data_IF_520729217203
#
_entry.id   IF_520729217203
#
_cell.length_a   1.000
_cell.length_b   1.000
_cell.length_c   1.000
_cell.angle_alpha   90.00
_cell.angle_beta   90.00
_cell.angle_gamma   90.00
#
_symmetry.space_group_name_H-M   'P 1'
#
loop_
_entity.id
_entity.type
_entity.pdbx_description
1 polymer ?
#
# COMPACT_ATOMS: atom_id res chain seq x y z
N UNK A 1 37.07 -38.11 47.85
CA UNK A 1 37.31 -37.29 47.87
C UNK A 1 36.70 -36.51 46.09
N UNK A 2 35.47 -36.15 46.09
CA UNK A 2 34.84 -35.93 44.46
C UNK A 2 35.53 -34.17 44.29
N UNK A 3 35.94 -34.24 42.84
CA UNK A 3 35.78 -33.64 42.08
C UNK A 3 35.21 -33.60 40.74
N UNK A 4 34.12 -33.29 41.10
CA UNK A 4 33.14 -32.79 39.69
C UNK A 4 33.87 -31.40 38.90
N UNK A 5 34.17 -31.67 37.78
CA UNK A 5 34.03 -30.45 36.92
C UNK A 5 32.86 -30.19 36.05
N UNK A 6 32.30 -29.22 36.96
CA UNK A 6 31.25 -28.66 35.84
C UNK A 6 31.69 -27.65 35.14
N UNK A 7 31.84 -28.42 33.37
CA UNK A 7 31.76 -27.47 32.14
C UNK A 7 30.30 -26.98 31.92
N UNK A 8 30.34 -25.56 32.35
CA UNK A 8 29.85 -24.62 31.87
C UNK A 8 29.72 -24.67 30.26
N UNK A 9 29.07 -25.22 30.15
CA UNK A 9 28.44 -24.80 28.40
C UNK A 9 28.13 -23.55 28.64
N UNK A 10 28.53 -22.51 28.58
CA UNK A 10 28.19 -21.29 27.98
C UNK A 10 27.52 -21.47 26.47
N UNK A 11 25.93 -22.02 25.89
CA UNK A 11 25.49 -21.43 24.85
C UNK A 11 25.58 -19.53 24.77
N UNK A 12 26.83 -19.57 23.85
CA UNK A 12 26.76 -18.49 23.21
C UNK A 12 25.70 -18.93 21.92
N UNK A 13 24.41 -17.99 22.17
CA UNK A 13 23.51 -17.51 21.41
C UNK A 13 24.29 -16.70 20.20
N UNK A 14 24.71 -17.13 19.07
CA UNK A 14 25.00 -16.18 17.91
C UNK A 14 23.61 -16.29 17.56
N UNK A 15 23.42 -14.66 17.19
CA UNK A 15 21.87 -14.54 16.41
C UNK A 15 22.29 -15.04 14.94
N UNK A 16 21.05 -16.17 14.63
CA UNK A 16 20.86 -16.37 13.72
C UNK A 16 20.87 -15.18 12.50
N UNK A 17 21.83 -15.89 11.61
CA UNK A 17 21.65 -14.36 10.42
C UNK A 17 20.21 -14.99 9.76
N UNK A 18 19.38 -14.94 9.86
CA UNK A 18 18.06 -15.07 8.61
C UNK A 18 17.93 -13.91 7.95
N UNK A 19 17.67 -14.21 6.59
CA UNK A 19 17.23 -13.27 5.68
C UNK A 19 16.23 -13.05 5.62
N UNK A 20 15.94 -11.44 5.67
CA UNK A 20 14.64 -11.12 5.53
C UNK A 20 13.80 -11.82 3.84
N UNK A 21 12.56 -11.77 4.10
CA UNK A 21 11.45 -12.05 3.47
C UNK A 21 10.72 -11.09 3.54
N UNK A 22 10.17 -10.28 1.83
CA UNK A 22 9.46 -9.64 2.09
C UNK A 22 8.89 -9.39 0.37
N UNK A 23 7.33 -9.13 0.42
CA UNK A 23 6.82 -9.01 -1.13
C UNK A 23 5.99 -8.16 -1.04
N UNK A 24 5.85 -7.08 -2.12
CA UNK A 24 4.86 -6.55 -2.36
C UNK A 24 3.61 -6.99 -3.27
N UNK A 25 2.64 -6.80 -2.14
CA UNK A 25 1.54 -8.33 -2.48
C UNK A 25 0.52 -7.02 -3.50
N UNK A 26 0.39 -5.61 -3.23
CA UNK A 26 -0.17 -4.59 -3.95
C UNK A 26 0.41 -3.55 -4.35
N UNK A 27 0.51 -3.19 -5.57
CA UNK A 27 -0.23 -3.69 -6.17
C UNK A 27 0.63 -4.89 -6.89
N UNK A 28 0.07 -5.88 -7.39
CA UNK A 28 0.87 -7.02 -7.57
C UNK A 28 2.11 -6.99 -7.88
N UNK A 29 3.37 -8.04 -7.67
CA UNK A 29 4.68 -7.60 -7.97
C UNK A 29 4.82 -9.03 -9.24
N UNK A 30 5.52 -8.32 -10.11
CA UNK A 30 5.81 -9.69 -11.15
C UNK A 30 6.51 -10.91 -10.70
N UNK A 31 5.99 -12.11 -11.55
CA UNK A 31 6.44 -13.52 -10.10
C UNK A 31 5.61 -13.50 -9.24
N UNK A 32 4.24 -13.15 -9.03
CA UNK A 32 3.43 -13.15 -7.39
C UNK A 32 2.27 -13.11 -8.06
N UNK A 33 2.06 -13.71 -9.21
CA UNK A 33 0.52 -13.81 -9.86
C UNK A 33 0.07 -14.97 -9.12
N UNK A 34 0.10 -16.10 -8.79
CA UNK A 34 -0.10 -17.33 -8.09
C UNK A 34 -0.04 -17.24 -6.85
N UNK A 35 -1.26 -17.92 -6.19
CA UNK A 35 -1.13 -18.02 -4.84
C UNK A 35 0.19 -18.64 -4.03
N UNK A 36 0.55 -18.08 -3.57
CA UNK A 36 1.41 -18.52 -2.54
C UNK A 36 0.82 -18.21 -0.90
N UNK A 37 1.97 -19.14 0.10
CA UNK A 37 1.98 -18.94 1.45
C UNK A 37 1.88 -17.40 2.07
N UNK A 38 2.56 -16.59 1.02
CA UNK A 38 2.57 -15.10 1.52
C UNK A 38 2.00 -13.99 0.77
N UNK A 39 1.13 -14.92 -0.23
CA UNK A 39 0.30 -14.44 -1.36
C UNK A 39 -0.95 -15.23 -1.60
N UNK A 40 -2.26 -15.05 -0.83
CA UNK A 40 -3.05 -16.02 -0.57
C UNK A 40 -4.03 -16.07 -1.60
N UNK A 41 -3.85 -14.86 -2.36
CA UNK A 41 -4.45 -14.58 -3.62
C UNK A 41 -3.89 -15.04 -5.33
N UNK A 42 -4.56 -15.64 -5.81
CA UNK A 42 -3.99 -15.61 -7.06
C UNK A 42 -4.46 -14.96 -7.82
N UNK A 43 -3.87 -13.91 -9.08
CA UNK A 43 -4.49 -12.57 -9.87
C UNK A 43 -4.39 -13.81 -11.18
N UNK A 44 -3.92 -14.71 -11.37
CA UNK A 44 -3.96 -15.77 -12.59
C UNK A 44 -2.84 -17.06 -12.15
N UNK A 45 -3.98 -18.16 -11.85
CA UNK A 45 -3.46 -19.79 -11.63
C UNK A 45 -2.59 -20.32 -12.98
N UNK A 46 -2.34 -20.12 -13.94
CA UNK A 46 -1.70 -19.93 -14.92
C UNK A 46 -0.60 -19.43 -15.60
N UNK A 47 -0.35 -18.40 -14.70
CA UNK A 47 0.91 -17.63 -14.51
C UNK A 47 2.19 -18.41 -14.07
N UNK A 48 2.94 -17.79 -14.96
CA UNK A 48 4.46 -18.90 -14.27
C UNK A 48 4.79 -18.59 -12.61
N UNK A 49 4.81 -19.59 -11.66
CA UNK A 49 5.20 -19.86 -10.56
C UNK A 49 6.43 -19.26 -10.32
N UNK A 50 7.06 -18.27 -9.66
CA UNK A 50 8.13 -17.45 -9.06
C UNK A 50 8.49 -18.30 -7.58
N UNK A 51 9.12 -19.24 -7.08
CA UNK A 51 9.39 -19.89 -6.11
C UNK A 51 10.03 -18.95 -5.11
N UNK A 52 10.62 -18.23 -5.45
CA UNK A 52 11.64 -16.87 -4.50
C UNK A 52 11.28 -15.45 -4.58
N UNK A 53 9.72 -15.17 -5.08
CA UNK A 53 9.45 -13.90 -5.29
C UNK A 53 9.17 -12.69 -3.84
N UNK A 54 9.43 -13.42 -2.45
CA UNK A 54 9.70 -13.17 -1.51
C UNK A 54 11.47 -12.92 -0.97
N UNK A 55 12.11 -12.99 -1.48
CA UNK A 55 14.19 -13.06 -1.94
C UNK A 55 14.39 -11.96 -1.54
N UNK A 56 15.68 -11.89 -1.02
CA UNK A 56 16.35 -10.35 -1.03
C UNK A 56 17.05 -10.00 -2.76
N UNK A 57 17.27 -8.93 -2.95
CA UNK A 57 17.53 -8.55 -4.55
C UNK A 57 18.95 -9.53 -5.03
N UNK A 58 19.05 -9.66 -5.94
CA UNK A 58 20.36 -10.15 -6.72
C UNK A 58 20.36 -11.94 -6.71
N UNK A 59 21.31 -12.64 -6.12
CA UNK A 59 21.20 -13.98 -5.99
C UNK A 59 20.42 -14.09 -5.22
N UNK A 60 19.23 -15.13 -5.66
CA UNK A 60 17.80 -15.86 -4.91
C UNK A 60 18.70 -17.15 -3.58
N UNK A 61 18.32 -16.82 -2.64
CA UNK A 61 18.81 -18.31 -2.25
C UNK A 61 18.25 -18.03 -0.77
N UNK A 62 18.43 -19.13 -0.48
CA UNK A 62 17.69 -19.41 1.53
C UNK A 62 18.83 -19.74 2.06
N UNK A 63 20.14 -19.52 1.99
CA UNK A 63 21.14 -19.96 2.96
C UNK A 63 21.01 -18.35 3.67
N UNK A 64 21.03 -18.63 5.30
CA UNK A 64 21.35 -17.82 6.59
C UNK A 64 22.56 -16.54 5.96
N UNK A 65 22.08 -14.93 5.72
CA UNK A 65 22.34 -14.19 4.95
C UNK A 65 22.70 -14.11 3.70
N UNK A 66 22.49 -14.87 2.58
CA UNK A 66 22.19 -15.03 1.39
C UNK A 66 22.14 -13.54 0.70
N UNK A 67 21.18 -12.84 1.15
CA UNK A 67 20.90 -11.21 1.14
C UNK A 67 21.74 -10.46 1.10
N UNK A 68 22.24 -10.68 2.22
CA UNK A 68 24.01 -9.24 2.79
C UNK A 68 25.25 -10.27 1.76
N UNK A 69 25.20 -11.19 1.61
CA UNK A 69 25.88 -11.75 0.96
C UNK A 69 25.90 -11.56 -1.18
N UNK A 70 24.53 -11.41 -1.85
CA UNK A 70 24.60 -11.25 -2.82
C UNK A 70 25.18 -9.83 -3.42
N UNK A 71 24.72 -8.76 -2.33
CA UNK A 71 24.75 -7.14 -1.97
C UNK A 71 26.59 -7.17 -1.78
N UNK A 72 27.07 -7.59 -1.44
CA UNK A 72 29.52 -7.86 -1.32
C UNK A 72 29.37 -8.22 -2.74
N UNK A 73 28.78 -9.46 -3.73
CA UNK A 73 29.06 -10.24 -4.77
C UNK A 73 28.94 -9.39 -5.30
N UNK A 74 27.94 -8.55 -5.52
CA UNK A 74 27.33 -7.57 -7.06
C UNK A 74 27.91 -6.30 -6.75
N UNK A 75 28.16 -5.77 -5.20
CA UNK A 75 29.49 -4.78 -5.42
C UNK A 75 30.89 -4.68 -5.47
N UNK A 76 31.10 -5.48 -4.86
CA UNK A 76 32.77 -5.87 -5.14
C UNK A 76 33.42 -5.27 -4.63
N UNK A 77 34.98 -4.48 -4.34
CA UNK A 77 35.33 -3.58 -3.80
C UNK A 77 34.92 -2.13 -3.91
N UNK A 78 34.31 -1.85 -4.16
CA UNK A 78 33.23 -0.77 -4.44
C UNK A 78 32.66 -0.59 -3.33
N UNK A 79 32.16 -1.42 -2.25
CA UNK A 79 31.20 -1.28 -1.00
C UNK A 79 30.10 -1.04 -1.39
N UNK A 80 29.37 -1.21 0.07
CA UNK A 80 27.80 -0.54 -0.01
C UNK A 80 28.19 1.10 0.05
N UNK A 81 26.94 1.38 -0.72
CA UNK A 81 26.24 3.05 -0.63
C UNK A 81 24.93 2.91 -0.89
N UNK A 82 24.35 4.18 -0.46
CA UNK A 82 22.68 4.70 -0.43
C UNK A 82 22.63 4.51 -1.86
N UNK A 83 21.44 3.84 -1.91
CA UNK A 83 20.31 3.47 -3.21
C UNK A 83 20.37 5.23 -3.62
N UNK A 84 20.70 5.47 -5.16
CA UNK A 84 20.02 6.82 -5.67
C UNK A 84 20.40 6.44 -7.15
N UNK A 85 18.98 6.09 -7.48
CA UNK A 85 18.93 5.16 -9.00
C UNK A 85 18.98 6.55 -9.48
N UNK A 86 19.15 7.67 -9.57
CA UNK A 86 19.29 8.77 -10.42
C UNK A 86 20.71 9.32 -10.77
N UNK A 87 21.29 9.06 -10.08
CA UNK A 87 22.75 9.19 -9.96
C UNK A 87 23.42 9.15 -11.25
N UNK A 88 24.22 9.68 -12.11
CA UNK A 88 24.95 8.97 -13.21
C UNK A 88 26.05 7.86 -12.98
N UNK A 89 26.41 8.01 -11.62
CA UNK A 89 27.63 7.06 -10.84
C UNK A 89 26.93 5.78 -9.79
N UNK A 90 25.54 6.17 -10.16
CA UNK A 90 24.86 5.08 -9.11
C UNK A 90 25.30 3.50 -10.31
N UNK A 91 25.73 2.68 -9.46
CA UNK A 91 25.91 1.09 -9.63
C UNK A 91 24.88 0.19 -9.29
N UNK A 92 24.20 -0.34 -9.65
CA UNK A 92 23.16 -1.08 -9.25
C UNK A 92 23.78 -3.11 -8.55
N UNK A 93 23.30 -2.91 -7.27
CA UNK A 93 23.81 -4.11 -6.94
C UNK A 93 22.90 -4.90 -7.49
N UNK A 94 21.52 -5.13 -7.81
CA UNK A 94 20.67 -6.13 -8.89
C UNK A 94 19.81 -5.56 -9.61
N UNK A 95 19.34 -6.76 -10.56
CA UNK A 95 18.81 -6.19 -11.04
C UNK A 95 17.54 -4.87 -10.96
N UNK A 96 16.86 -4.55 -12.08
CA UNK A 96 16.09 -2.93 -11.33
C UNK A 96 15.06 -3.39 -10.99
N UNK A 97 14.59 -5.02 -11.13
CA UNK A 97 13.53 -5.77 -10.66
C UNK A 97 13.80 -6.97 -9.88
N UNK A 98 14.58 -7.02 -8.99
CA UNK A 98 15.53 -7.67 -8.03
C UNK A 98 15.99 -8.93 -8.47
N UNK A 99 16.41 -9.26 -9.55
CA UNK A 99 17.29 -10.06 -10.17
C UNK A 99 18.47 -9.71 -10.19
N UNK A 100 19.39 -11.36 -10.38
CA UNK A 100 20.93 -10.89 -10.05
C UNK A 100 21.33 -10.13 -10.85
N UNK A 101 22.32 -8.90 -10.60
CA UNK A 101 23.34 -8.01 -11.27
C UNK A 101 23.65 -8.75 -12.14
N UNK A 102 23.93 -9.71 -12.06
CA UNK A 102 24.92 -10.40 -13.85
C UNK A 102 24.27 -11.59 -13.78
N UNK A 103 23.59 -12.14 -14.40
CA UNK A 103 22.57 -12.79 -14.55
C UNK A 103 21.26 -12.68 -14.89
N UNK A 104 20.01 -13.97 -15.20
CA UNK A 104 18.96 -13.42 -16.49
C UNK A 104 17.86 -12.45 -15.35
N UNK A 105 17.46 -11.67 -16.39
CA UNK A 105 16.36 -10.82 -15.99
C UNK A 105 14.98 -11.14 -16.03
N UNK A 106 14.91 -12.45 -15.26
CA UNK A 106 13.62 -12.60 -15.83
C UNK A 106 12.20 -11.92 -15.14
N UNK A 107 12.62 -11.13 -14.31
CA UNK A 107 11.16 -10.33 -14.05
C UNK A 107 11.75 -8.78 -15.00
N UNK A 108 12.26 -8.69 -16.11
CA UNK A 108 11.80 -7.73 -17.25
C UNK A 108 11.55 -8.11 -18.26
N UNK A 109 10.86 -7.00 -19.58
CA UNK A 109 10.59 -7.81 -20.64
C UNK A 109 11.06 -8.59 -21.53
N UNK A 110 10.48 -9.81 -21.88
CA UNK A 110 11.31 -11.26 -22.04
C UNK A 110 11.72 -12.19 -21.20
N UNK A 111 12.07 -11.56 -19.65
CA UNK A 111 11.99 -12.75 -19.02
C UNK A 111 10.73 -13.36 -18.45
N UNK A 112 10.78 -14.25 -18.09
CA UNK A 112 9.63 -15.68 -17.19
C UNK A 112 8.43 -15.40 -16.52
N UNK A 113 9.00 -13.77 -15.88
CA UNK A 113 8.18 -13.39 -14.72
C UNK A 113 7.53 -11.86 -15.20
N UNK A 114 8.04 -11.55 -16.14
CA UNK A 114 7.50 -10.33 -17.24
C UNK A 114 6.01 -10.36 -17.00
N UNK A 115 5.62 -11.39 -17.58
CA UNK A 115 4.16 -12.04 -17.95
C UNK A 115 3.25 -11.01 -18.45
N UNK A 116 4.00 -10.68 -20.16
CA UNK A 116 3.65 -9.52 -20.97
C UNK A 116 3.04 -8.21 -20.36
N UNK A 117 3.87 -7.56 -19.42
CA UNK A 117 3.53 -6.39 -18.62
C UNK A 117 2.36 -6.36 -18.53
N UNK A 118 1.41 -7.44 -17.69
CA UNK A 118 0.10 -6.92 -17.45
C UNK A 118 -0.28 -6.33 -16.24
N UNK A 119 -1.34 -5.35 -16.96
CA UNK A 119 -1.55 -4.51 -15.99
C UNK A 119 -2.74 -4.82 -14.58
N UNK A 120 -1.70 -5.25 -13.46
CA UNK A 120 -2.30 -5.63 -12.04
C UNK A 120 -3.38 -4.28 -11.33
N UNK A 121 -3.19 -3.06 -11.74
CA UNK A 121 -3.47 -1.69 -10.79
C UNK A 121 -3.53 -0.81 -11.92
N UNK A 122 -5.26 0.08 -11.84
CA UNK A 122 -5.28 1.24 -12.56
C UNK A 122 -4.89 2.41 -11.17
N UNK A 123 -4.90 3.47 -11.59
CA UNK A 123 -4.64 4.86 -10.43
C UNK A 123 -4.98 6.00 -11.45
N UNK A 124 -5.43 6.73 -10.65
CA UNK A 124 -5.21 8.10 -11.23
C UNK A 124 -4.32 9.13 -11.27
N UNK A 125 -4.14 9.67 -12.10
CA UNK A 125 -2.86 11.14 -12.08
C UNK A 125 -3.23 11.61 -11.18
N UNK A 126 -2.21 11.97 -10.11
CA UNK A 126 -1.73 12.96 -8.80
C UNK A 126 -2.58 12.21 -7.72
N UNK A 127 -3.45 11.48 -7.64
CA UNK A 127 -3.43 10.23 -6.69
C UNK A 127 -2.56 9.71 -5.62
N UNK A 128 -3.15 8.80 -5.03
CA UNK A 128 -3.02 8.61 -3.87
C UNK A 128 -2.64 6.83 -4.35
N UNK A 129 -1.25 5.69 -3.73
CA UNK A 129 -1.23 4.74 -3.95
C UNK A 129 -0.92 3.92 -2.62
N UNK A 130 -1.03 3.11 -2.59
CA UNK A 130 -0.90 2.00 -1.31
C UNK A 130 -0.25 0.58 -1.28
N UNK A 131 1.10 0.72 -0.92
CA UNK A 131 1.94 -0.58 -0.94
C UNK A 131 1.11 -1.81 -0.21
N UNK A 132 0.31 -2.44 -0.09
CA UNK A 132 0.68 -3.85 0.14
C UNK A 132 1.38 -4.82 0.37
N UNK A 133 2.59 -4.96 1.76
CA UNK A 133 3.66 -5.34 2.08
C UNK A 133 3.52 -7.01 2.74
N UNK A 134 4.07 -8.05 2.64
CA UNK A 134 3.91 -8.96 3.22
C UNK A 134 5.55 -9.19 3.70
N UNK A 135 5.52 -9.70 4.61
CA UNK A 135 7.21 -9.51 5.37
C UNK A 135 6.85 -10.17 6.23
N UNK A 136 8.09 -11.44 5.85
CA UNK A 136 7.93 -12.70 6.63
C UNK A 136 9.50 -12.81 8.06
N UNK A 137 10.02 -11.66 7.52
CA UNK A 137 11.40 -11.45 8.61
C UNK A 137 11.63 -10.10 8.13
N UNK A 138 11.41 -9.58 9.42
CA UNK A 138 10.68 -7.93 9.32
C UNK A 138 12.05 -7.04 9.35
N UNK A 139 13.31 -7.58 9.65
CA UNK A 139 14.38 -6.64 9.14
C UNK A 139 14.29 -5.03 9.55
N UNK A 140 13.55 -4.15 10.23
CA UNK A 140 13.48 -2.86 9.54
C UNK A 140 13.70 -2.20 8.82
N UNK A 141 14.28 -1.02 8.78
CA UNK A 141 14.51 -0.12 7.69
C UNK A 141 13.34 0.28 7.15
N UNK A 142 13.44 0.66 5.56
CA UNK A 142 12.33 1.29 4.99
C UNK A 142 12.31 0.82 3.65
N UNK A 143 11.06 1.18 3.27
CA UNK A 143 10.52 1.24 1.80
C UNK A 143 10.81 2.51 0.38
N UNK A 144 11.16 2.36 -0.16
CA UNK A 144 11.00 3.56 -1.25
C UNK A 144 10.50 3.01 -2.64
N UNK A 145 9.55 4.37 -3.22
CA UNK A 145 8.57 3.42 -4.31
C UNK A 145 9.09 4.43 -5.35
N UNK A 146 9.26 3.99 -6.62
CA UNK A 146 9.19 4.48 -7.58
C UNK A 146 8.21 4.29 -9.06
N UNK A 147 7.83 5.12 -9.65
CA UNK A 147 7.24 5.33 -11.25
C UNK A 147 7.85 5.05 -12.27
N UNK A 148 8.20 4.56 -13.06
CA UNK A 148 8.56 4.40 -14.45
C UNK A 148 7.25 4.29 -15.37
N UNK A 149 7.80 5.53 -16.44
CA UNK A 149 6.72 5.56 -17.85
C UNK A 149 7.45 4.41 -18.47
N UNK A 150 6.80 3.47 -18.96
CA UNK A 150 7.59 2.47 -20.16
C UNK A 150 7.67 3.59 -21.46
N UNK A 151 6.97 4.43 -21.86
CA UNK A 151 6.88 5.27 -22.65
C UNK A 151 8.14 5.71 -22.99
N UNK A 152 8.58 6.39 -22.13
CA UNK A 152 10.16 6.86 -21.55
C UNK A 152 11.24 6.11 -21.39
N UNK A 153 10.82 5.01 -21.41
CA UNK A 153 12.18 4.08 -20.96
C UNK A 153 12.79 3.56 -22.56
N UNK A 154 14.07 3.11 -22.98
CA UNK A 154 14.68 2.54 -23.97
C UNK A 154 14.10 0.80 -23.69
N UNK A 155 13.57 0.50 -25.02
CA UNK A 155 13.12 -1.03 -24.69
C UNK A 155 11.79 -1.62 -24.34
N UNK A 156 10.79 -0.13 -24.25
CA UNK A 156 9.87 -0.63 -23.02
C UNK A 156 9.48 -1.42 -22.13
N UNK A 157 10.12 -1.03 -21.20
CA UNK A 157 10.05 -1.62 -19.98
C UNK A 157 11.32 -0.45 -19.07
N UNK A 158 10.83 -0.85 -17.56
CA UNK A 158 11.81 -0.51 -16.88
C UNK A 158 13.01 -0.60 -17.35
N UNK A 159 13.92 -0.01 -16.65
CA UNK A 159 15.60 -0.42 -16.90
C UNK A 159 16.67 0.73 -16.49
N UNK A 160 17.66 0.56 -16.13
CA UNK A 160 18.53 1.34 -15.31
C UNK A 160 18.64 2.85 -15.66
N UNK A 161 18.86 2.79 -17.27
CA UNK A 161 19.02 4.06 -17.91
C UNK A 161 17.91 4.98 -17.82
N UNK A 162 16.35 4.32 -17.24
CA UNK A 162 15.20 4.77 -17.40
C UNK A 162 15.49 5.68 -16.01
N UNK A 163 15.84 5.31 -15.20
CA UNK A 163 15.67 6.34 -13.99
C UNK A 163 17.13 7.67 -14.01
N UNK A 164 18.18 7.44 -14.76
CA UNK A 164 18.94 8.26 -15.13
C UNK A 164 18.31 10.01 -16.05
N UNK A 165 17.58 8.87 -17.14
CA UNK A 165 17.13 9.90 -17.94
C UNK A 165 15.56 10.58 -17.46
N UNK A 166 15.08 10.25 -16.48
CA UNK A 166 13.71 11.14 -16.21
C UNK A 166 12.42 10.73 -16.77
N UNK A 167 12.70 8.94 -17.36
CA UNK A 167 11.61 8.59 -17.56
C UNK A 167 10.78 8.01 -15.97
N UNK A 168 11.59 7.63 -14.61
CA UNK A 168 11.21 7.15 -13.53
C UNK A 168 11.47 8.36 -12.73
N UNK A 169 10.34 8.42 -11.28
CA UNK A 169 10.59 9.14 -10.35
C UNK A 169 10.01 8.93 -8.83
N UNK A 170 10.65 9.08 -8.13
CA UNK A 170 10.35 8.63 -6.92
C UNK A 170 9.41 9.32 -6.36
N UNK A 171 8.30 8.55 -5.71
CA UNK A 171 7.31 8.57 -4.90
C UNK A 171 7.77 9.57 -3.50
N UNK A 172 6.64 10.49 -3.09
CA UNK A 172 6.70 10.97 -1.76
C UNK A 172 5.56 10.31 -1.22
N UNK A 173 5.54 9.55 0.50
CA UNK A 173 4.72 9.28 0.79
C UNK A 173 3.65 10.39 1.22
N UNK A 174 2.01 9.53 1.09
CA UNK A 174 0.96 10.60 1.05
C UNK A 174 0.77 11.03 3.01
N UNK A 175 0.22 12.00 2.69
CA UNK A 175 -0.30 12.17 4.31
C UNK A 175 -1.73 10.93 4.35
N UNK A 176 -0.65 10.66 5.80
CA UNK A 176 -2.02 9.89 6.87
C UNK A 176 -2.19 10.80 8.08
N UNK A 177 -3.41 11.16 8.39
CA UNK A 177 -4.03 11.41 10.05
C UNK A 177 -3.26 10.63 11.04
N UNK A 178 -3.95 9.48 10.93
CA UNK A 178 -3.16 7.96 12.17
C UNK A 178 -1.53 8.33 12.19
N UNK A 179 -1.15 8.29 10.88
CA UNK A 179 0.52 7.71 11.00
C UNK A 179 1.51 9.16 11.51
N UNK A 180 0.92 10.51 10.79
CA UNK A 180 0.56 11.69 11.47
C UNK A 180 0.60 11.72 12.66
N UNK A 181 -0.46 11.47 13.24
CA UNK A 181 0.18 10.88 15.16
C UNK A 181 0.71 10.83 15.58
N UNK A 182 1.59 10.12 15.24
CA UNK A 182 2.61 9.43 15.50
C UNK A 182 3.02 8.33 16.47
N UNK A 183 1.22 8.09 17.22
CA UNK A 183 0.96 6.93 17.98
C UNK A 183 0.65 5.61 17.46
N UNK A 184 0.56 5.32 16.05
CA UNK A 184 -0.13 4.55 15.35
C UNK A 184 1.50 3.81 15.35
N UNK A 185 0.96 2.35 15.89
CA UNK A 185 1.44 1.13 15.82
C UNK A 185 1.92 0.67 14.19
N UNK A 186 0.72 1.03 13.04
CA UNK A 186 0.64 0.63 11.99
C UNK A 186 1.08 1.32 11.02
N UNK A 187 1.86 2.33 11.01
CA UNK A 187 2.72 3.67 10.39
C UNK A 187 3.33 4.23 11.34
N UNK A 188 4.51 5.09 10.50
CA UNK A 188 5.05 6.13 11.18
C UNK A 188 5.34 7.17 10.49
N UNK A 189 5.42 9.00 10.85
CA UNK A 189 5.05 10.19 10.25
C UNK A 189 5.87 10.14 8.77
N UNK A 190 5.58 10.97 8.20
CA UNK A 190 6.51 11.53 7.33
C UNK A 190 7.84 12.05 7.61
N UNK A 191 9.01 11.65 7.45
CA UNK A 191 10.18 11.48 6.93
C UNK A 191 10.54 12.70 6.82
N UNK A 192 10.90 14.02 7.34
CA UNK A 192 11.03 15.52 6.49
C UNK A 192 12.20 15.40 5.74
N UNK A 193 12.99 14.96 6.37
CA UNK A 193 14.72 14.60 5.39
C UNK A 193 14.65 13.66 4.17
N UNK A 194 13.64 12.71 4.29
CA UNK A 194 13.42 11.56 3.36
C UNK A 194 11.84 11.28 3.42
N UNK A 195 11.38 12.21 2.17
CA UNK A 195 9.73 12.04 2.37
C UNK A 195 9.44 11.18 1.43
N UNK A 196 10.25 10.09 0.92
CA UNK A 196 10.20 9.23 -0.11
C UNK A 196 10.01 7.64 0.87
N UNK A 197 10.44 7.84 2.03
CA UNK A 197 10.51 6.73 3.14
C UNK A 197 9.40 6.09 3.51
N UNK A 198 9.14 4.87 3.57
CA UNK A 198 8.24 4.56 4.50
C UNK A 198 8.83 3.42 5.37
N UNK A 199 8.92 3.61 6.42
CA UNK A 199 9.85 3.05 7.63
C UNK A 199 8.91 1.80 8.02
N UNK A 200 9.39 0.44 7.98
CA UNK A 200 8.44 -0.94 8.37
C UNK A 200 7.66 -0.86 9.81
N UNK A 201 7.13 -0.94 10.34
CA UNK A 201 6.25 -0.28 11.47
C UNK A 201 6.48 -1.56 12.52
N UNK A 202 5.92 -1.80 13.73
CA UNK A 202 6.14 -2.43 14.58
C UNK A 202 5.90 -3.63 14.06
N UNK A 203 7.08 -5.21 13.74
CA UNK A 203 6.55 -6.45 14.14
C UNK A 203 5.59 -6.84 14.70
N UNK A 204 4.64 -7.66 14.52
CA UNK A 204 3.10 -8.29 15.15
C UNK A 204 3.88 -9.41 16.05
N UNK A 205 4.86 -9.97 15.77
CA UNK A 205 6.00 -10.92 16.40
C UNK A 205 7.08 -10.42 17.38
N UNK A 206 7.04 -10.47 18.28
CA UNK A 206 8.08 -9.65 18.63
C UNK A 206 9.56 -10.52 18.83
N UNK A 207 9.56 -11.61 18.00
CA UNK A 207 11.01 -12.20 17.59
C UNK A 207 11.70 -11.18 16.28
N UNK A 208 10.56 -10.71 15.95
CA UNK A 208 10.38 -10.02 14.23
C UNK A 208 10.76 -11.58 13.63
N UNK A 209 10.52 -13.04 13.76
CA UNK A 209 10.30 -13.55 13.11
C UNK A 209 8.91 -13.74 12.74
N UNK A 210 8.16 -13.70 12.04
CA UNK A 210 6.60 -13.94 11.80
C UNK A 210 6.17 -13.24 10.28
N UNK A 211 5.24 -13.95 10.18
CA UNK A 211 4.57 -13.22 8.70
C UNK A 211 3.37 -11.90 9.22
N UNK A 212 4.22 -10.60 9.14
CA UNK A 212 3.38 -9.62 9.18
C UNK A 212 3.02 -9.00 7.78
N UNK A 213 1.44 -9.00 7.77
CA UNK A 213 0.86 -8.56 6.23
C UNK A 213 0.85 -6.82 7.16
N UNK A 214 1.40 -5.46 6.28
CA UNK A 214 0.95 -4.19 6.32
C UNK A 214 0.28 -4.01 4.99
N UNK A 215 -1.08 -3.69 5.37
CA UNK A 215 -2.03 -3.02 4.16
C UNK A 215 -1.90 -2.10 3.99
N UNK A 216 -2.09 -1.65 2.57
CA UNK A 216 -2.07 -0.67 1.91
C UNK A 216 -2.27 0.99 2.24
N UNK A 217 -3.33 0.76 3.11
CA UNK A 217 -3.84 2.14 3.79
C UNK A 217 -2.73 2.89 4.66
N UNK A 218 -1.81 2.04 5.51
CA UNK A 218 -0.71 2.44 6.07
C UNK A 218 0.38 3.09 4.76
N UNK A 219 0.59 2.61 3.54
CA UNK A 219 1.77 2.35 3.19
C UNK A 219 1.79 3.53 1.63
N UNK A 220 1.00 4.69 2.37
CA UNK A 220 0.77 5.29 0.85
C UNK A 220 1.80 6.38 0.39
N UNK A 221 1.52 6.78 -0.85
CA UNK A 221 2.27 7.27 -1.67
C UNK A 221 1.70 8.32 -2.62
N UNK A 222 2.00 9.60 -3.18
CA UNK A 222 1.56 10.49 -3.95
C UNK A 222 2.11 9.63 -5.19
N UNK A 223 1.13 9.99 -6.05
CA UNK A 223 1.50 9.99 -7.87
C UNK A 223 1.69 11.69 -7.77
N UNK A 224 2.66 11.72 -9.06
CA UNK A 224 2.46 13.49 -9.22
C UNK A 224 1.47 13.77 -10.34
N UNK A 225 1.65 15.52 -10.17
CA UNK A 225 0.11 15.74 -10.61
C UNK A 225 0.15 15.84 -12.39
N UNK A 226 1.06 15.56 -12.94
CA UNK A 226 1.23 15.60 -14.28
C UNK A 226 1.58 14.03 -14.70
N UNK A 227 2.48 12.99 -14.17
CA UNK A 227 2.04 11.46 -14.28
C UNK A 227 0.75 10.91 -14.92
N UNK A 228 0.89 10.48 -15.71
CA UNK A 228 0.01 9.29 -16.36
C UNK A 228 0.45 8.51 -17.81
N UNK A 229 0.56 7.54 -17.71
CA UNK A 229 1.17 6.65 -18.63
C UNK A 229 -0.24 5.00 -18.62
N UNK A 230 0.27 4.49 -19.99
CA UNK A 230 -0.90 3.66 -20.42
C UNK A 230 -0.61 1.99 -19.91
N UNK A 231 0.92 2.14 -19.70
CA UNK A 231 1.74 1.43 -19.49
C UNK A 231 2.42 2.03 -17.98
N UNK A 232 3.00 1.61 -17.45
CA UNK A 232 3.74 2.11 -16.02
C UNK A 232 4.54 0.40 -14.83
N UNK A 233 5.81 1.29 -14.73
CA UNK A 233 6.01 0.03 -13.68
C UNK A 233 6.39 0.94 -12.51
N UNK A 234 5.80 0.42 -11.42
CA UNK A 234 6.05 0.76 -10.08
C UNK A 234 6.96 -0.21 -9.31
N UNK A 235 8.14 0.47 -9.16
CA UNK A 235 9.29 -0.45 -8.37
C UNK A 235 9.18 -0.11 -6.92
N UNK A 236 9.36 -1.62 -5.66
CA UNK A 236 9.46 -1.33 -4.89
C UNK A 236 10.74 -1.29 -4.24
N UNK A 237 11.37 -0.43 -3.42
CA UNK A 237 12.84 -0.86 -3.10
C UNK A 237 12.97 -1.02 -1.33
N UNK A 238 12.99 -1.73 -0.78
CA UNK A 238 13.14 -2.01 0.67
C UNK A 238 15.00 -2.00 0.82
N UNK A 239 15.09 -1.64 1.32
CA UNK A 239 16.83 -1.94 2.50
C UNK A 239 16.57 -2.19 3.99
N UNK A 240 17.13 -3.12 4.74
CA UNK A 240 17.44 -3.80 5.85
C UNK A 240 17.59 -3.18 6.62
N UNK A 241 17.56 -2.52 7.94
CA UNK A 241 18.23 -2.41 9.33
C UNK A 241 18.66 -3.22 10.35
N UNK A 242 18.89 -4.46 9.82
CA UNK A 242 19.35 -5.36 10.84
C UNK A 242 20.88 -5.74 10.93
N UNK A 243 21.29 -5.53 10.13
CA UNK A 243 23.13 -5.58 10.16
C UNK A 243 23.55 -4.49 10.59
N UNK A 244 23.39 -3.34 9.76
CA UNK A 244 23.92 -1.80 10.08
C UNK A 244 22.92 -1.06 9.80
N UNK A 245 23.02 0.27 9.72
CA UNK A 245 21.67 0.95 9.97
C UNK A 245 21.83 2.01 8.64
N UNK A 246 20.86 2.19 7.68
CA UNK A 246 21.17 2.84 6.67
C UNK A 246 21.26 4.32 7.01
N UNK A 247 21.93 5.34 5.94
CA UNK A 247 21.59 6.63 6.58
C UNK A 247 20.17 7.68 6.49
N UNK A 248 20.25 8.09 8.10
CA UNK A 248 18.92 9.13 7.92
C UNK A 248 17.80 7.86 8.98
N UNK A 249 18.32 6.32 9.37
CA UNK A 249 17.14 5.38 9.70
C UNK A 249 17.36 6.10 11.29
N UNK A 250 18.81 6.43 12.09
CA UNK A 250 18.76 6.71 13.46
C UNK A 250 18.19 7.98 13.44
N UNK A 251 18.32 9.11 12.73
CA UNK A 251 17.64 10.47 12.51
C UNK A 251 16.10 10.38 12.87
N UNK A 252 15.53 9.90 11.86
CA UNK A 252 13.85 9.24 12.12
C UNK A 252 13.53 8.93 13.35
N UNK A 253 14.50 7.94 14.26
CA UNK A 253 13.65 7.79 15.16
C UNK A 253 14.18 8.21 16.18
N UNK A 254 15.04 9.40 16.31
CA UNK A 254 15.66 9.57 17.36
C UNK A 254 15.12 12.00 17.31
N UNK A 255 14.72 11.68 16.01
CA UNK A 255 14.22 12.80 15.57
C UNK A 255 12.95 13.33 16.31
N UNK A 256 12.79 14.58 16.61
CA UNK A 256 11.32 15.35 17.04
C UNK A 256 10.23 15.28 16.58
N UNK A 257 10.15 14.13 15.64
CA UNK A 257 8.88 14.56 14.61
C UNK A 257 8.82 12.60 14.45
N UNK A 258 9.83 11.65 15.41
CA UNK A 258 9.88 10.59 14.85
C UNK A 258 8.51 9.65 15.80
N UNK A 259 8.25 8.08 15.62
CA UNK A 259 7.14 7.71 16.39
C UNK A 259 7.27 7.85 17.61
N UNK A 260 6.45 7.78 18.53
CA UNK A 260 6.53 7.84 19.64
C UNK A 260 6.22 6.48 20.45
N UNK A 261 4.91 5.50 19.88
CA UNK A 261 4.82 4.30 20.59
C UNK A 261 6.18 3.17 19.68
N UNK A 262 6.68 3.17 19.44
CA UNK A 262 7.49 2.37 18.31
C UNK A 262 8.74 1.89 19.75
N UNK A 263 9.18 2.84 20.66
CA UNK A 263 9.68 2.41 21.37
C UNK A 263 10.33 0.99 22.29
N UNK A 264 8.85 0.40 22.37
CA UNK A 264 9.26 -1.04 23.18
C UNK A 264 9.09 -2.01 22.03
N UNK A 265 8.82 -1.92 20.76
CA UNK A 265 8.38 -2.87 19.72
C UNK A 265 9.82 -3.45 19.77
N UNK A 266 10.03 -4.68 19.15
CA UNK A 266 11.53 -5.62 19.24
C UNK A 266 11.27 -6.20 18.05
N UNK A 267 11.96 -5.90 16.89
CA UNK A 267 12.76 -6.91 16.04
C UNK A 267 13.77 -7.32 16.02
N UNK A 268 14.23 -8.20 14.74
CA UNK A 268 15.24 -8.65 14.41
C UNK A 268 16.68 -7.92 14.55
N UNK A 269 17.41 -8.73 14.98
CA UNK A 269 18.68 -7.96 14.91
C UNK A 269 19.31 -7.53 16.02
N UNK A 270 17.88 -7.56 16.84
CA UNK A 270 18.51 -6.68 18.36
C UNK A 270 17.75 -5.27 18.94
N UNK A 271 16.89 -5.13 17.39
CA UNK A 271 16.09 -3.68 17.18
C UNK A 271 15.03 -3.79 18.76
N UNK A 272 15.02 -2.25 18.85
CA UNK A 272 13.93 -1.68 20.02
C UNK A 272 13.82 -0.84 19.59
N UNK A 273 12.50 -0.66 19.09
CA UNK A 273 11.70 0.61 18.51
C UNK A 273 11.92 0.68 17.35
N UNK A 274 11.56 -0.25 16.55
CA UNK A 274 12.03 -0.43 14.94
C UNK A 274 13.03 -0.22 14.22
N UNK A 275 14.13 -0.16 15.70
CA UNK A 275 15.60 0.26 15.18
C UNK A 275 16.75 -0.49 15.77
N UNK A 276 18.06 -0.74 15.62
CA UNK A 276 19.16 -1.35 16.09
C UNK A 276 20.31 -0.85 16.39
N UNK A 277 20.32 0.42 17.32
CA UNK A 277 20.75 1.22 17.81
C UNK A 277 22.92 0.91 17.81
N UNK A 278 22.99 -0.12 18.30
CA UNK A 278 24.45 -1.01 18.46
C UNK A 278 24.85 -1.43 17.30
N UNK A 279 24.44 -0.84 16.02
CA UNK A 279 24.54 -1.47 14.72
C UNK A 279 25.54 -0.16 14.18
N UNK A 280 27.08 -0.43 13.39
CA UNK A 280 27.11 0.69 12.64
C UNK A 280 26.34 1.34 11.67
N UNK A 281 26.74 2.47 11.04
CA UNK A 281 26.02 2.69 10.20
C UNK A 281 26.32 2.16 8.74
N UNK A 282 25.41 1.81 7.50
CA UNK A 282 25.62 0.96 5.96
C UNK A 282 26.77 1.68 5.58
N UNK A 283 27.63 1.24 4.89
CA UNK A 283 28.70 1.91 3.96
C UNK A 283 30.11 1.14 4.05
N UNK A 284 30.77 1.03 2.27
CA UNK A 284 31.63 0.96 2.58
C UNK A 284 31.88 -0.52 2.28
N UNK A 285 33.38 -1.32 2.15
CA UNK A 285 33.39 -2.63 2.50
C UNK A 285 33.01 -3.63 3.56
N UNK A 286 32.84 -2.99 4.54
CA UNK A 286 32.36 -3.60 5.59
C UNK A 286 30.79 -3.80 6.22
N UNK A 287 30.04 -2.90 5.84
CA UNK A 287 28.35 -2.85 6.26
C UNK A 287 27.89 -2.67 5.32
N UNK A 288 27.34 -3.80 5.06
CA UNK A 288 26.31 -4.36 3.98
C UNK A 288 24.64 -4.17 4.44
N UNK A 289 23.57 -3.60 3.83
CA UNK A 289 22.46 -4.06 4.29
C UNK A 289 21.44 -5.00 3.31
N UNK A 290 20.73 -6.19 3.76
CA UNK A 290 19.83 -6.54 2.60
C UNK A 290 19.01 -5.32 1.74
N UNK A 291 19.02 -5.68 0.60
CA UNK A 291 18.04 -5.19 -0.36
C UNK A 291 17.28 -5.23 -1.04
N UNK A 292 15.75 -5.44 -1.38
CA UNK A 292 14.90 -6.17 -2.30
C UNK A 292 14.38 -5.14 -3.24
N UNK A 293 14.49 -5.38 -4.30
CA UNK A 293 13.49 -4.88 -5.50
C UNK A 293 12.30 -5.66 -6.09
N UNK A 294 11.75 -5.43 -6.40
CA UNK A 294 10.37 -5.43 -7.02
C UNK A 294 9.33 -4.57 -8.09
N UNK A 295 8.65 -5.02 -8.84
CA UNK A 295 8.21 -4.54 -10.14
C UNK A 295 6.53 -5.03 -10.32
N UNK A 296 5.66 -4.15 -10.19
CA UNK A 296 4.50 -3.83 -10.41
C UNK A 296 4.18 -3.68 -11.65
N UNK A 297 3.16 -3.95 -12.76
CA UNK A 297 3.12 -3.30 -14.03
C UNK A 297 1.27 -2.63 -13.53
N UNK A 298 1.45 -1.60 -13.65
CA UNK A 298 0.02 -0.20 -13.10
C UNK A 298 -0.01 0.66 -14.57
N UNK A 299 -1.49 0.90 -14.57
CA UNK A 299 -1.43 2.21 -15.36
C UNK A 299 -2.13 3.35 -14.73
N UNK A 300 -1.40 4.71 -15.23
CA UNK A 300 -1.86 5.58 -14.29
C UNK A 300 -2.84 6.52 -15.56
N UNK A 301 -4.19 6.85 -15.47
CA UNK A 301 -5.24 7.18 -16.34
C UNK A 301 -4.78 8.97 -16.03
N UNK A 302 -5.40 9.95 -17.54
CA UNK A 302 -5.61 11.26 -16.93
C UNK A 302 -6.52 11.81 -16.17
N UNK A 303 -6.53 12.31 -15.11
CA UNK A 303 -7.21 13.17 -15.15
C UNK A 303 -7.69 14.97 -15.30
N UNK A 304 -8.60 14.93 -16.28
CA UNK A 304 -8.87 16.24 -16.86
C UNK A 304 -10.04 16.46 -15.83
N UNK A 305 -10.28 17.41 -14.40
CA UNK A 305 -10.73 17.60 -13.45
C UNK A 305 -11.56 18.20 -14.25
N UNK A 306 -13.10 19.03 -13.37
CA UNK A 306 -13.22 20.38 -13.85
C UNK A 306 -12.70 21.31 -14.09
N UNK A 307 -12.38 21.58 -15.08
CA UNK A 307 -11.66 23.00 -15.47
C UNK A 307 -12.08 23.97 -14.84
N UNK A 308 -11.72 24.35 -13.71
CA UNK A 308 -11.95 25.64 -12.89
C UNK A 308 -11.97 26.91 -14.05
N UNK A 309 -12.43 27.25 -14.53
CA UNK A 309 -13.15 28.48 -15.30
C UNK A 309 -12.27 29.39 -14.55
N UNK A 310 -11.10 29.47 -14.23
CA UNK A 310 -10.20 31.05 -13.91
C UNK A 310 -9.82 31.29 -14.64
N UNK A 311 -9.86 31.67 -16.21
CA UNK A 311 -8.72 32.63 -16.80
C UNK A 311 -7.98 33.43 -15.70
N UNK A 312 -7.40 33.12 -15.36
CA UNK A 312 -6.56 35.02 -14.77
C UNK A 312 -7.30 36.14 -15.44
N UNK A 313 -7.58 36.92 -14.21
CA UNK A 313 -8.60 38.06 -14.66
C UNK A 313 -7.32 39.00 -14.72
N UNK A 314 -6.65 39.70 -16.03
CA UNK A 314 -5.65 41.00 -15.69
C UNK A 314 -5.97 42.04 -14.72
N UNK A 315 -5.13 42.31 -14.51
CA UNK A 315 -4.92 43.24 -13.17
C UNK A 315 -5.59 44.44 -13.43
N UNK A 316 -6.56 44.66 -14.14
CA UNK A 316 -6.91 46.10 -14.52
C UNK A 316 -8.37 46.11 -14.91
N UNK A 317 -8.94 46.90 -13.87
CA UNK A 317 -10.26 47.07 -13.96
C UNK A 317 -10.64 46.76 -12.88
N UNK A 318 -10.80 47.83 -11.79
CA UNK A 318 -11.51 47.38 -10.91
C UNK A 318 -12.49 48.61 -10.47
N UNK A 319 -14.05 48.42 -11.25
CA UNK A 319 -15.00 49.51 -10.74
C UNK A 319 -15.75 50.11 -9.45
N UNK A 320 -15.39 50.56 -8.34
CA UNK A 320 -15.25 50.74 -7.33
C UNK A 320 -16.61 50.57 -6.90
N UNK A 321 -17.91 50.24 -8.17
CA UNK A 321 -19.69 50.46 -7.49
C UNK A 321 -20.26 49.11 -7.85
N UNK A 322 -19.70 48.21 -6.72
CA UNK A 322 -20.10 47.08 -6.47
C UNK A 322 -20.69 47.06 -5.02
N UNK A 323 -21.88 47.18 -4.88
CA UNK A 323 -22.53 46.76 -3.29
C UNK A 323 -22.47 45.15 -3.08
N UNK A 324 -22.13 45.36 -1.73
CA UNK A 324 -21.80 43.90 -0.69
C UNK A 324 -23.35 42.85 -0.53
N UNK A 325 -23.26 42.28 -1.34
CA UNK A 325 -24.98 41.69 -0.63
C UNK A 325 -23.79 40.12 0.50
N UNK A 326 -25.29 39.78 1.56
CA UNK A 326 -25.20 39.68 2.74
C UNK A 326 -24.75 38.57 2.77
N UNK A 327 -23.77 38.28 3.90
CA UNK A 327 -22.99 37.36 4.93
C UNK A 327 -24.19 35.99 4.81
N UNK A 328 -23.08 34.67 4.68
CA UNK A 328 -23.84 33.53 5.26
C UNK A 328 -23.59 33.18 6.11
N UNK A 329 -24.40 32.70 7.16
CA UNK A 329 -23.83 32.32 8.58
C UNK A 329 -23.41 30.90 8.36
N UNK A 330 -22.97 30.85 10.45
CA UNK A 330 -21.73 30.18 10.60
C UNK A 330 -22.36 28.62 10.22
N UNK A 331 -21.54 27.49 9.99
CA UNK A 331 -21.58 26.13 10.46
C UNK A 331 -21.43 25.80 11.44
N UNK A 332 -22.41 24.94 12.43
CA UNK A 332 -22.14 24.88 13.89
C UNK A 332 -21.52 23.59 13.88
N UNK A 333 -19.93 23.63 14.48
CA UNK A 333 -18.98 22.87 15.11
C UNK A 333 -19.90 22.29 16.24
N UNK A 334 -20.17 20.68 15.76
CA UNK A 334 -20.28 19.58 16.69
C UNK A 334 -20.89 18.48 16.58
N UNK A 335 -20.60 16.93 16.39
CA UNK A 335 -21.26 16.30 16.55
C UNK A 335 -20.38 15.30 17.29
N UNK A 336 -20.19 15.03 18.11
CA UNK A 336 -19.38 13.55 19.06
C UNK A 336 -19.96 12.40 18.68
N UNK A 337 -19.01 11.52 18.64
CA UNK A 337 -19.16 9.99 18.19
C UNK A 337 -20.42 9.62 19.04
N UNK A 338 -21.55 8.92 18.42
CA UNK A 338 -22.58 8.39 19.01
C UNK A 338 -22.11 6.67 18.64
N UNK A 339 -22.33 5.98 19.85
CA UNK A 339 -22.48 4.47 19.77
C UNK A 339 -23.52 3.90 18.74
N UNK A 340 -23.94 2.69 18.70
CA UNK A 340 -24.70 2.16 17.83
C UNK A 340 -25.62 2.43 18.76
N UNK A 341 -27.20 2.52 18.64
CA UNK A 341 -27.87 2.81 19.34
C UNK A 341 -28.91 2.07 18.83
N UNK A 342 -29.57 0.60 18.91
CA UNK A 342 -30.96 0.26 18.79
C UNK A 342 -31.97 1.02 18.96
N UNK A 343 -32.82 0.86 17.59
CA UNK A 343 -34.21 1.42 17.47
C UNK A 343 -33.96 2.95 17.16
N UNK A 344 -34.41 3.05 15.87
CA UNK A 344 -34.76 5.20 15.52
C UNK A 344 -35.92 4.88 14.87
N UNK A 345 -36.93 5.05 15.50
CA UNK A 345 -38.06 5.50 14.81
C UNK A 345 -38.62 6.56 13.81
N UNK A 346 -39.23 6.40 12.93
CA UNK A 346 -39.56 7.28 11.85
C UNK A 346 -38.82 8.44 11.21
N UNK A 347 -39.12 7.74 9.61
CA UNK A 347 -38.36 8.55 8.37
C UNK A 347 -39.17 9.32 7.58
N UNK A 348 -38.65 9.88 6.20
CA UNK A 348 -39.30 10.32 5.21
C UNK A 348 -38.78 10.00 4.30
N UNK A 349 -39.21 9.93 2.81
CA UNK A 349 -38.73 9.13 1.62
C UNK A 349 -38.74 10.01 0.81
N UNK A 350 -37.94 9.66 -0.46
CA UNK A 350 -38.39 9.35 -1.55
C UNK A 350 -37.93 7.43 -1.56
N UNK A 351 -38.60 6.95 -2.55
CA UNK A 351 -38.46 5.45 -2.18
C UNK A 351 -37.66 5.18 -3.44
N UNK A 352 -36.87 3.89 -2.98
CA UNK A 352 -36.48 3.18 -3.86
C UNK A 352 -36.62 1.43 -3.52
N UNK A 353 -37.18 0.82 -4.78
CA UNK A 353 -37.61 -0.62 -4.25
C UNK A 353 -39.22 -0.81 -4.50
N UNK A 354 -39.80 -1.36 -5.88
CA UNK A 354 -41.44 -1.47 -5.59
C UNK A 354 -41.36 -2.48 -4.36
N UNK A 355 -40.13 -3.57 -4.69
CA UNK A 355 -40.49 -5.06 -3.86
C UNK A 355 -39.86 -5.04 -1.95
N UNK A 356 -39.03 -6.08 -1.95
CA UNK A 356 -38.40 -5.99 -0.35
C UNK A 356 -37.03 -5.46 0.12
N UNK A 357 -36.77 -5.19 -1.33
CA UNK A 357 -35.35 -3.93 -0.92
C UNK A 357 -35.51 -3.23 -1.06
N UNK A 358 -35.26 -2.04 0.45
CA UNK A 358 -35.07 -0.59 0.14
C UNK A 358 -34.40 0.26 -0.34
N UNK A 359 -32.93 0.00 -0.12
CA UNK A 359 -32.02 0.69 -0.54
C UNK A 359 -30.68 0.47 -0.35
N UNK A 360 -29.67 0.75 -1.06
CA UNK A 360 -27.98 0.26 -0.60
C UNK A 360 -27.36 1.22 -0.18
N UNK A 361 -27.63 0.92 1.25
CA UNK A 361 -26.22 2.09 2.26
C UNK A 361 -24.84 1.97 1.93
N UNK A 362 -24.31 3.16 1.69
CA UNK A 362 -22.76 2.96 1.93
C UNK A 362 -22.24 3.40 3.53
N UNK A 363 -21.39 2.54 4.12
CA UNK A 363 -20.93 2.95 5.15
C UNK A 363 -19.35 3.29 4.97
N UNK A 364 -18.82 3.92 5.64
CA UNK A 364 -17.51 4.61 5.86
C UNK A 364 -16.42 4.49 7.09
N UNK A 365 -15.64 4.34 7.19
CA UNK A 365 -15.39 4.39 8.63
C UNK A 365 -16.01 4.05 9.42
N UNK A 366 -17.10 2.91 9.34
CA UNK A 366 -18.39 2.82 10.42
C UNK A 366 -19.30 3.72 10.57
N UNK A 367 -19.79 4.81 9.66
CA UNK A 367 -20.69 5.95 9.81
C UNK A 367 -21.33 5.33 8.31
N UNK A 368 -22.63 5.37 8.55
CA UNK A 368 -23.50 5.57 7.07
C UNK A 368 -23.06 6.60 6.86
N UNK A 369 -22.55 6.60 5.25
CA UNK A 369 -21.90 7.77 4.92
C UNK A 369 -22.82 8.26 4.05
N UNK A 370 -23.83 7.50 2.81
CA UNK A 370 -25.37 7.97 2.22
C UNK A 370 -25.75 6.81 1.70
N UNK A 371 -27.08 7.04 1.67
CA UNK A 371 -27.52 6.25 0.92
C UNK A 371 -27.32 6.37 -0.99
N UNK A 372 -26.78 5.13 -1.23
CA UNK A 372 -26.97 5.14 -3.25
C UNK A 372 -27.90 4.45 -3.86
N UNK A 373 -28.11 5.44 -4.36
CA UNK A 373 -29.28 5.90 -5.70
C UNK A 373 -28.80 5.68 -6.90
N UNK A 374 -29.34 5.20 -7.68
CA UNK A 374 -28.96 5.13 -9.40
C UNK A 374 -28.04 6.31 -9.16
N UNK A 375 -27.16 6.26 -10.22
CA UNK A 375 -26.30 7.81 -10.43
C UNK A 375 -25.49 8.35 -9.50
N UNK A 376 -25.59 7.55 -8.39
CA UNK A 376 -24.57 8.69 -7.05
C UNK A 376 -23.45 8.31 -7.96
N UNK A 377 -22.72 9.89 -7.63
CA UNK A 377 -21.29 10.29 -7.12
C UNK A 377 -20.94 10.41 -6.01
N UNK A 378 -19.95 9.77 -5.67
CA UNK A 378 -19.56 9.02 -3.90
C UNK A 378 -18.07 9.31 -3.85
N UNK A 379 -17.50 10.40 -3.09
CA UNK A 379 -16.10 11.02 -3.01
C UNK A 379 -16.02 9.77 -1.69
N UNK A 380 -14.85 9.10 -2.08
CA UNK A 380 -14.67 7.91 -1.20
C UNK A 380 -13.28 7.43 -1.24
N UNK A 381 -12.02 8.30 -0.61
CA UNK A 381 -10.61 8.53 -0.28
C UNK A 381 -10.12 6.92 -0.93
N UNK A 382 -9.03 6.67 -1.67
CA UNK A 382 -8.39 5.33 -1.85
C UNK A 382 -8.50 4.99 -0.18
N UNK A 383 -8.89 3.50 -0.11
CA UNK A 383 -8.04 2.92 1.10
C UNK A 383 -9.08 3.51 2.64
N UNK A 384 -10.41 4.42 2.31
CA UNK A 384 -11.18 4.29 2.82
C UNK A 384 -11.91 2.94 3.15
N UNK A 385 -12.23 2.80 4.90
CA UNK A 385 -12.76 1.02 5.04
C UNK A 385 -14.11 1.62 4.33
N UNK A 386 -14.81 0.77 3.38
CA UNK A 386 -16.25 1.31 3.20
C UNK A 386 -16.88 -0.50 3.26
N UNK A 387 -18.00 -0.23 3.28
CA UNK A 387 -19.29 -1.35 3.26
C UNK A 387 -20.19 -0.86 2.38
N UNK A 388 -21.21 -2.10 1.68
CA UNK A 388 -22.30 -1.90 1.50
C UNK A 388 -23.41 -2.77 1.65
N UNK A 389 -24.48 -1.72 2.52
CA UNK A 389 -25.67 -2.88 3.07
C UNK A 389 -26.78 -2.89 2.51
N UNK A 390 -27.55 -3.72 1.74
CA UNK A 390 -28.74 -3.80 1.09
C UNK A 390 -30.09 -3.62 2.88
N UNK A 391 -30.44 -2.74 2.38
CA UNK A 391 -31.91 -2.32 3.75
C UNK A 391 -32.97 -2.86 3.26
N UNK A 392 -33.41 -3.54 3.72
CA UNK A 392 -34.70 -4.03 3.26
C UNK A 392 -36.34 -2.99 3.72
N UNK A 393 -37.15 -3.38 3.05
CA UNK A 393 -38.34 -2.79 3.53
C UNK A 393 -38.86 -2.71 5.04
N UNK A 394 -39.96 -2.18 5.59
CA UNK A 394 -40.54 -2.15 6.98
C UNK A 394 -41.29 -3.47 7.36
N UNK A 395 -40.92 -4.43 7.77
CA UNK A 395 -41.93 -5.87 7.78
C UNK A 395 -41.69 -6.90 6.92
N UNK A 396 -40.09 -6.36 6.10
CA UNK A 396 -39.73 -7.59 5.13
C UNK A 396 -38.79 -8.50 5.91
N UNK A 397 -39.12 -9.53 5.39
CA UNK A 397 -37.78 -10.79 5.36
C UNK A 397 -37.82 -11.25 3.85
N UNK A 398 -36.09 -11.92 3.95
CA UNK A 398 -35.42 -12.60 2.83
C UNK A 398 -34.53 -13.42 3.59
N UNK A 399 -34.29 -14.48 3.11
CA UNK A 399 -33.43 -15.77 2.85
C UNK A 399 -32.29 -15.47 2.97
N UNK A 400 -31.72 -14.78 1.73
CA UNK A 400 -30.48 -14.30 1.78
C UNK A 400 -30.51 -13.08 0.48
N UNK A 401 -29.22 -12.38 0.31
CA UNK A 401 -28.99 -11.40 -0.62
C UNK A 401 -27.85 -11.54 -1.55
N UNK A 402 -27.68 -11.91 -2.81
CA UNK A 402 -27.18 -11.57 -3.34
C UNK A 402 -26.64 -10.64 -4.40
N UNK A 403 -25.18 -10.39 -3.76
CA UNK A 403 -24.64 -9.14 -4.47
C UNK A 403 -23.10 -9.56 -5.54
N UNK A 404 -23.69 -8.37 -6.32
CA UNK A 404 -22.53 -8.89 -7.13
C UNK A 404 -22.01 -7.57 -7.85
N UNK A 405 -20.45 -7.02 -8.76
CA UNK A 405 -19.76 -6.13 -8.77
C UNK A 405 -19.49 -5.97 -10.29
N UNK A 406 -20.15 -4.64 -10.79
CA UNK A 406 -19.87 -4.75 -12.58
C UNK A 406 -19.95 -6.35 -13.29
N UNK A 407 -21.06 -6.89 -12.40
CA UNK A 407 -21.38 -7.82 -13.53
C UNK A 407 -21.01 -9.20 -12.81
N UNK A 408 -19.69 -9.38 -12.09
CA UNK A 408 -18.83 -10.65 -11.28
C UNK A 408 -19.66 -10.83 -9.99
N UNK A 409 -20.13 -12.49 -9.27
CA UNK A 409 -20.73 -12.63 -8.23
C UNK A 409 -19.58 -12.22 -7.35
N UNK A 410 -19.97 -12.03 -6.11
CA UNK A 410 -19.11 -11.08 -5.08
C UNK A 410 -19.58 -12.08 -4.18
N UNK A 411 -20.78 -11.87 -3.42
CA UNK A 411 -21.05 -12.39 -2.31
C UNK A 411 -22.69 -12.58 -2.18
N UNK A 412 -22.44 -14.13 -1.25
CA UNK A 412 -24.29 -13.72 -0.64
C UNK A 412 -24.19 -14.06 0.79
N UNK A 413 -25.23 -12.89 1.05
CA UNK A 413 -25.54 -12.90 2.75
C UNK A 413 -26.46 -13.49 3.01
N UNK A 414 -26.54 -14.46 4.09
CA UNK A 414 -27.38 -15.04 4.28
C UNK A 414 -28.54 -15.05 5.49
N UNK A 415 -27.75 -14.17 5.77
CA UNK A 415 -28.96 -13.48 7.24
C UNK A 415 -28.55 -11.29 7.37
N UNK A 416 -29.75 -11.03 7.74
CA UNK A 416 -29.38 -9.66 8.11
C UNK A 416 -28.83 -9.21 9.50
N UNK A 417 -27.74 -7.97 9.63
CA UNK A 417 -28.23 -7.25 8.22
C UNK A 417 -27.23 -7.88 6.87
N UNK A 418 -27.35 -6.98 5.46
CA UNK A 418 -27.28 -7.75 4.56
C UNK A 418 -26.07 -6.91 4.10
N UNK A 419 -24.73 -7.86 4.03
CA UNK A 419 -23.67 -6.45 3.65
C UNK A 419 -23.22 -7.26 2.57
N UNK A 420 -22.65 -6.98 1.52
CA UNK A 420 -21.75 -6.98 0.64
C UNK A 420 -20.03 -7.62 1.50
N UNK A 421 -20.12 -8.54 1.85
CA UNK A 421 -19.32 -9.44 2.33
C UNK A 421 -19.03 -9.59 3.62
N UNK A 422 -18.72 -10.79 4.20
CA UNK A 422 -19.05 -11.17 5.93
C UNK A 422 -17.81 -10.77 6.61
N UNK A 423 -17.69 -9.90 7.49
CA UNK A 423 -17.95 -9.40 8.73
C UNK A 423 -18.55 -8.55 9.63
N UNK A 424 -20.15 -8.95 9.98
CA UNK A 424 -20.81 -8.04 10.59
C UNK A 424 -19.73 -7.12 12.02
N UNK A 425 -18.88 -8.01 12.48
CA UNK A 425 -17.85 -7.43 13.97
C UNK A 425 -17.22 -6.62 13.32
N UNK A 426 -16.78 -6.57 12.39
CA UNK A 426 -15.73 -5.79 11.72
C UNK A 426 -15.92 -5.07 10.08
N UNK A 427 -16.86 -4.22 10.39
CA UNK A 427 -16.66 -3.27 8.94
C UNK A 427 -15.69 -2.38 9.64
N UNK A 428 -14.67 -2.04 8.52
CA UNK A 428 -15.01 -1.90 6.99
C UNK A 428 -13.91 -2.81 6.07
N UNK A 429 -14.01 -3.03 5.22
CA UNK A 429 -12.95 -4.00 4.21
C UNK A 429 -12.20 -2.75 3.17
N UNK A 430 -10.97 -3.46 2.78
CA UNK A 430 -10.28 -1.84 1.83
C UNK A 430 -10.59 -2.38 -0.35
N UNK A 431 -11.34 -1.72 -0.46
CA UNK A 431 -11.66 -1.93 -2.18
C UNK A 431 -10.33 -1.89 -2.76
N UNK A 432 -9.80 -2.73 -2.36
CA UNK A 432 -8.26 -3.60 -2.99
C UNK A 432 -8.85 -3.88 -4.91
N UNK A 433 -10.04 -3.84 -5.05
CA UNK A 433 -10.47 -4.23 -6.12
C UNK A 433 -10.43 -3.09 -7.35
N UNK A 434 -10.81 -1.70 -6.98
CA UNK A 434 -11.04 -0.37 -8.11
C UNK A 434 -10.40 0.67 -8.26
N UNK A 435 -10.02 1.11 -9.14
CA UNK A 435 -9.45 2.62 -8.80
C UNK A 435 -10.08 3.73 -8.90
N UNK A 436 -9.80 4.54 -8.39
CA UNK A 436 -10.15 5.66 -8.28
C UNK A 436 -10.55 6.76 -9.36
N UNK A 437 -12.37 7.12 -9.44
CA UNK A 437 -12.53 7.23 -11.38
C UNK A 437 -13.31 6.08 -11.66
N UNK A 438 -13.46 5.19 -11.33
CA UNK A 438 -14.36 4.22 -12.21
C UNK A 438 -15.36 3.98 -11.50
N UNK A 439 -16.57 4.22 -12.03
CA UNK A 439 -18.00 3.60 -11.99
C UNK A 439 -17.91 2.18 -11.87
N UNK A 440 -18.46 2.43 -10.99
CA UNK A 440 -18.85 0.57 -10.04
C UNK A 440 -20.01 0.07 -10.33
N UNK A 441 -21.10 -1.06 -11.02
CA UNK A 441 -22.35 -0.82 -10.75
C UNK A 441 -22.22 -1.90 -9.71
N UNK A 442 -23.57 -1.95 -8.57
CA UNK A 442 -23.06 -2.61 -7.54
C UNK A 442 -24.87 -3.22 -7.42
N UNK A 443 -25.36 -4.71 -7.81
CA UNK A 443 -26.56 -4.87 -7.37
C UNK A 443 -26.47 -5.78 -6.56
N UNK A 444 -27.73 -5.95 -5.96
CA UNK A 444 -28.34 -6.67 -4.79
C UNK A 444 -29.49 -7.30 -5.41
N UNK A 445 -29.73 -8.24 -5.02
CA UNK A 445 -30.58 -9.32 -5.45
C UNK A 445 -31.01 -10.53 -4.73
N UNK A 446 -32.10 -10.41 -4.15
CA UNK A 446 -33.21 -11.06 -3.55
C UNK A 446 -34.63 -11.27 -4.03
N UNK A 447 -34.69 -13.05 -4.07
CA UNK A 447 -36.16 -13.31 -4.32
C UNK A 447 -36.59 -12.85 -5.69
N UNK A 448 -35.81 -12.38 -6.48
CA UNK A 448 -36.33 -11.71 -7.86
C UNK A 448 -36.55 -10.37 -7.91
N UNK A 449 -36.70 -9.56 -6.73
CA UNK A 449 -36.34 -8.43 -6.17
C UNK A 449 -34.86 -7.86 -6.45
N UNK A 450 -34.74 -6.66 -6.78
CA UNK A 450 -33.44 -6.27 -7.75
C UNK A 450 -33.19 -4.82 -7.16
N UNK A 451 -32.26 -4.12 -6.54
CA UNK A 451 -31.40 -3.06 -6.66
C UNK A 451 -30.11 -3.18 -7.25
N UNK A 452 -29.50 -1.98 -8.60
CA UNK A 452 -28.68 -1.80 -9.12
C UNK A 452 -28.48 -0.34 -8.61
N UNK A 453 -26.98 -0.11 -8.52
CA UNK A 453 -26.76 1.32 -7.96
C UNK A 453 -25.70 1.48 -8.76
N UNK A 454 -25.46 2.50 -9.53
CA UNK A 454 -23.97 2.58 -10.10
C UNK A 454 -23.19 4.20 -9.45
N UNK A 455 -22.07 3.45 -8.37
CA UNK A 455 -21.42 4.38 -8.16
C UNK A 455 -19.89 4.73 -8.50
N UNK A 456 -19.71 6.29 -8.78
CA UNK A 456 -18.40 6.53 -9.20
C UNK A 456 -17.62 6.83 -7.82
N UNK A 457 -16.54 6.19 -7.31
CA UNK A 457 -15.50 6.67 -6.57
C UNK A 457 -14.80 7.84 -6.71
N UNK A 458 -14.60 8.78 -6.36
CA UNK A 458 -13.73 10.06 -6.61
C UNK A 458 -12.62 10.74 -5.53
N UNK A 459 -11.62 10.92 -6.04
CA UNK A 459 -10.56 11.18 -5.19
C UNK A 459 -10.66 12.41 -4.95
#
# INVERSE_FOLDING_TARGET
MNVAFLTLCLSLLLPALIDAHGLMDIPRQRGAFRRSKYVPTALDSNAPQDFYPHFPAGVKDDRPGAGKLSQEIAAGDRGWYPYDPYKPDFTWRAGVCGDPANGNQDHLKGGKFYYDGRIVATYRQGGVIGLGLSVVAHHNGFVEAHVCDVAKCEGGDISKDCFQNGGCVQLKRAYQPECESRQSVHCGPIDHNYPGRWYLPCSTDNTGLGWDYFPPEYATFRLPDQLHCEHCVLQWYWVGANTCNPPGVLDYYDGPYGPLNWGTCRGQGGAQGGVTRNKKPCGGTEQFAEEYYQCADIRIERFDGPRSGRRPVSAEEIDPSATPLPSSEPVPEHLGAIALSVGRSTPRAPLYGEGKLKELLLWADNIPSRALTQGAVVNVRPYDRIGVEAVLNEGETVDEVKFTVDGDDEYTAPSAPYFLFRDSSQVPFYWKKFPVNREVTIRAESEGDVLEVTVTFSS
#
